data_IF_013942700906
#
_entry.id   IF_013942700906
#
_cell.length_a   1.000
_cell.length_b   1.000
_cell.length_c   1.000
_cell.angle_alpha   90.00
_cell.angle_beta   90.00
_cell.angle_gamma   90.00
#
_symmetry.space_group_name_H-M   'P 1'
#
loop_
_entity.id
_entity.type
_entity.pdbx_description
1 polymer ?
#
# COMPACT_ATOMS: atom_id res chain seq x y z
N UNK A 1 16.24 -23.37 -8.36
CA UNK A 1 15.19 -22.04 -8.61
C UNK A 1 16.48 -21.32 -7.56
N UNK A 2 16.58 -19.84 -9.02
CA UNK A 2 17.29 -18.98 -8.76
C UNK A 2 16.64 -18.15 -7.49
N UNK A 3 17.14 -17.50 -5.94
CA UNK A 3 15.81 -16.68 -4.96
C UNK A 3 15.69 -15.18 -5.51
N UNK A 4 14.33 -15.12 -6.05
CA UNK A 4 14.08 -13.73 -6.82
C UNK A 4 13.52 -12.70 -5.63
N UNK A 5 13.95 -11.88 -5.40
CA UNK A 5 13.44 -10.30 -4.97
C UNK A 5 11.48 -10.66 -4.64
N UNK A 6 11.46 -9.89 -3.26
CA UNK A 6 10.07 -9.78 -3.27
C UNK A 6 9.53 -8.33 -3.73
N UNK A 7 8.98 -8.79 -4.79
CA UNK A 7 8.85 -7.06 -5.74
C UNK A 7 7.56 -6.45 -4.74
N UNK A 8 7.21 -6.92 -3.57
CA UNK A 8 5.86 -6.08 -2.47
C UNK A 8 7.30 -5.05 -1.88
N UNK A 9 8.21 -5.53 -1.82
CA UNK A 9 9.34 -4.65 -0.95
C UNK A 9 9.88 -3.47 -2.11
N UNK A 10 9.24 -1.77 -1.21
CA UNK A 10 9.25 -0.71 -2.26
C UNK A 10 10.48 -0.45 -3.00
N UNK A 11 11.99 -1.06 -2.78
CA UNK A 11 13.14 -0.86 -3.15
C UNK A 11 12.77 -1.55 -4.21
N UNK A 12 12.71 -3.27 -4.58
CA UNK A 12 12.33 -4.23 -5.58
C UNK A 12 11.67 -3.57 -6.73
N UNK A 13 10.25 -3.09 -5.73
CA UNK A 13 9.16 -2.51 -6.42
C UNK A 13 10.01 -1.18 -7.63
N UNK A 14 10.54 -0.47 -7.27
CA UNK A 14 11.15 0.57 -7.85
C UNK A 14 12.17 0.11 -9.03
N UNK A 15 12.86 -0.65 -8.45
CA UNK A 15 14.22 -1.60 -9.40
C UNK A 15 13.34 -1.99 -10.48
N UNK A 16 11.72 -2.25 -10.33
CA UNK A 16 11.23 -2.82 -12.08
C UNK A 16 10.80 -1.86 -12.40
N UNK A 17 9.81 -0.99 -11.50
CA UNK A 17 9.08 -0.28 -12.01
C UNK A 17 9.46 1.61 -12.22
N UNK A 18 10.34 1.39 -11.83
CA UNK A 18 10.83 2.98 -11.65
C UNK A 18 12.32 3.10 -12.13
N UNK A 19 12.76 2.51 -12.57
CA UNK A 19 14.01 2.61 -13.44
C UNK A 19 14.44 3.09 -15.07
N UNK A 20 14.94 3.66 -15.12
CA UNK A 20 15.32 4.15 -16.72
C UNK A 20 15.42 3.05 -17.67
N UNK A 21 14.71 2.46 -18.79
CA UNK A 21 14.78 1.87 -19.53
C UNK A 21 13.43 0.84 -19.17
N UNK A 22 13.04 0.62 -17.94
CA UNK A 22 11.59 -0.19 -17.90
C UNK A 22 10.54 0.68 -18.05
N UNK A 23 10.38 2.23 -18.95
CA UNK A 23 9.13 2.69 -18.76
C UNK A 23 7.90 1.50 -19.64
N UNK A 24 8.11 0.67 -20.57
CA UNK A 24 7.89 -0.41 -21.30
C UNK A 24 6.79 -1.32 -20.29
N UNK A 25 7.63 -1.52 -19.49
CA UNK A 25 6.77 -2.24 -18.11
C UNK A 25 5.77 -1.79 -17.06
N UNK A 26 6.44 0.04 -16.96
CA UNK A 26 5.13 0.79 -16.22
C UNK A 26 4.63 1.54 -16.78
N UNK A 27 4.39 1.42 -18.71
CA UNK A 27 3.26 1.76 -19.44
C UNK A 27 2.60 0.50 -19.44
N UNK A 28 2.74 -0.95 -19.52
CA UNK A 28 1.81 -1.84 -19.50
C UNK A 28 1.03 -2.19 -18.37
N UNK A 29 2.31 -2.18 -16.91
CA UNK A 29 1.25 -2.08 -15.78
C UNK A 29 0.12 -1.08 -15.48
N UNK A 30 0.62 0.32 -16.45
CA UNK A 30 -0.37 1.12 -16.11
C UNK A 30 -1.59 1.30 -16.38
N UNK A 31 -1.45 0.82 -18.25
CA UNK A 31 -2.71 0.23 -19.00
C UNK A 31 -3.71 -0.77 -18.20
N UNK A 32 -2.80 -1.87 -17.91
CA UNK A 32 -3.97 -2.55 -16.77
C UNK A 32 -4.74 -1.93 -15.62
N UNK A 33 -3.86 -1.49 -14.86
CA UNK A 33 -4.47 -0.55 -13.64
C UNK A 33 -5.44 0.33 -13.48
N UNK A 34 -5.10 1.38 -14.82
CA UNK A 34 -6.24 2.33 -15.03
C UNK A 34 -7.71 1.58 -15.94
N UNK A 35 -7.14 0.56 -16.53
CA UNK A 35 -8.10 0.10 -17.66
C UNK A 35 -8.50 1.09 -18.67
N UNK A 36 -7.88 1.85 -18.68
CA UNK A 36 -7.61 2.55 -20.58
C UNK A 36 -8.69 2.12 -21.00
N UNK A 37 -9.53 2.86 -21.85
CA UNK A 37 -10.06 2.05 -23.46
C UNK A 37 -9.01 2.30 -24.20
N UNK A 38 -9.38 1.40 -25.65
CA UNK A 38 -8.03 1.25 -27.02
C UNK A 38 -7.51 2.84 -27.15
N UNK A 39 -8.43 3.63 -26.96
CA UNK A 39 -7.95 4.98 -27.10
C UNK A 39 -6.97 6.14 -26.60
N UNK A 40 -7.25 5.82 -25.19
CA UNK A 40 -6.90 6.14 -24.46
C UNK A 40 -5.53 4.86 -24.05
N UNK A 41 -5.34 4.38 -24.17
CA UNK A 41 -3.67 3.42 -24.61
C UNK A 41 -2.68 3.74 -23.80
N UNK A 42 -2.35 4.07 -22.81
CA UNK A 42 -0.42 4.75 -22.62
C UNK A 42 0.06 4.03 -23.64
N UNK A 43 1.00 4.83 -24.75
CA UNK A 43 2.83 4.86 -25.38
C UNK A 43 3.30 5.00 -24.68
N UNK A 44 3.68 6.00 -23.89
CA UNK A 44 4.93 6.70 -23.95
C UNK A 44 4.57 6.89 -22.09
N UNK A 45 5.54 6.57 -21.21
CA UNK A 45 5.46 7.20 -19.87
C UNK A 45 6.86 7.14 -19.69
N UNK A 46 7.05 8.65 -19.05
CA UNK A 46 8.17 9.58 -18.50
C UNK A 46 8.31 9.22 -16.63
N UNK A 47 9.27 8.82 -16.72
CA UNK A 47 9.86 8.74 -15.49
C UNK A 47 10.27 9.58 -14.66
N UNK A 48 9.97 10.40 -13.72
CA UNK A 48 10.44 11.63 -12.82
C UNK A 48 11.14 10.94 -11.68
N UNK A 49 11.57 12.74 -11.44
CA UNK A 49 12.18 12.30 -9.89
C UNK A 49 11.11 12.31 -8.88
N UNK A 50 11.16 11.44 -7.88
CA UNK A 50 10.45 10.72 -7.30
C UNK A 50 10.66 12.01 -5.76
N UNK A 51 11.75 12.55 -5.72
CA UNK A 51 11.86 13.46 -4.54
C UNK A 51 11.10 15.08 -4.66
N UNK A 52 10.20 15.19 -3.91
CA UNK A 52 9.48 15.97 -3.70
C UNK A 52 10.18 17.47 -3.20
N UNK A 53 10.56 18.47 -4.05
CA UNK A 53 11.01 19.60 -3.14
C UNK A 53 10.81 20.32 -2.02
N UNK A 54 11.08 20.18 -1.22
CA UNK A 54 10.81 20.71 0.08
C UNK A 54 10.94 22.43 -0.07
N UNK A 55 9.65 22.95 0.24
CA UNK A 55 8.94 24.21 0.21
C UNK A 55 9.38 25.18 1.43
N UNK A 56 9.52 24.56 2.61
CA UNK A 56 9.54 24.97 3.61
C UNK A 56 10.52 23.84 4.43
N UNK A 57 11.49 24.60 5.45
CA UNK A 57 12.47 24.00 6.12
C UNK A 57 11.80 22.39 6.91
N UNK A 58 10.60 22.80 7.02
CA UNK A 58 10.05 22.13 8.38
C UNK A 58 9.37 21.07 7.39
N UNK A 59 9.03 21.12 6.38
CA UNK A 59 8.48 20.33 5.12
C UNK A 59 9.14 18.63 5.51
N UNK A 60 8.15 17.68 5.88
CA UNK A 60 8.23 15.96 5.63
C UNK A 60 8.52 16.04 4.22
N UNK A 61 9.84 15.10 4.55
CA UNK A 61 10.41 14.44 3.02
C UNK A 61 9.60 14.04 2.48
N UNK A 62 8.85 13.96 1.44
CA UNK A 62 7.86 12.82 0.66
C UNK A 62 8.94 12.68 -0.36
N UNK A 63 8.57 11.14 -0.63
CA UNK A 63 9.76 10.90 -1.37
C UNK A 63 8.65 9.24 -1.93
N UNK A 64 8.38 9.45 -3.30
CA UNK A 64 7.39 8.47 -3.88
C UNK A 64 7.91 6.97 -4.05
N UNK A 65 7.41 6.47 -4.46
CA UNK A 65 7.87 4.64 -4.86
C UNK A 65 7.92 4.79 -6.36
N UNK A 66 7.24 5.20 -7.68
CA UNK A 66 6.94 5.50 -8.60
C UNK A 66 6.67 7.07 -8.97
N UNK A 67 7.14 7.64 -9.73
CA UNK A 67 6.29 9.37 -10.26
C UNK A 67 6.71 9.24 -11.64
N UNK A 68 5.49 9.48 -12.26
CA UNK A 68 5.17 9.15 -14.05
C UNK A 68 4.59 9.96 -14.41
N UNK A 69 4.83 10.82 -15.54
CA UNK A 69 4.31 11.29 -16.18
C UNK A 69 3.71 10.77 -17.73
N UNK A 70 2.05 10.91 -18.36
CA UNK A 70 1.61 10.57 -19.54
C UNK A 70 2.21 11.31 -20.67
N UNK A 71 2.03 11.11 -21.80
CA UNK A 71 1.74 11.78 -22.77
C UNK A 71 0.80 12.92 -22.80
N UNK A 72 -0.25 12.75 -22.52
CA UNK A 72 -1.04 14.14 -22.14
C UNK A 72 -0.71 14.95 -21.05
N UNK A 73 0.49 14.93 -20.37
CA UNK A 73 0.24 15.16 -19.07
C UNK A 73 0.12 14.82 -17.49
N UNK A 74 -0.73 14.16 -17.91
CA UNK A 74 -1.40 13.27 -16.77
C UNK A 74 0.02 12.72 -15.53
N UNK A 75 -0.16 13.09 -14.54
CA UNK A 75 0.90 12.41 -13.32
C UNK A 75 0.32 11.74 -12.53
N UNK A 76 1.56 10.85 -12.20
CA UNK A 76 0.85 9.43 -11.57
C UNK A 76 1.85 9.26 -10.56
N UNK A 77 1.78 8.75 -9.24
CA UNK A 77 2.05 8.10 -8.18
C UNK A 77 1.67 6.91 -7.85
N UNK A 78 2.58 5.94 -7.68
CA UNK A 78 2.57 5.08 -7.08
C UNK A 78 2.78 4.00 -5.75
N UNK A 79 2.41 3.98 -4.91
CA UNK A 79 3.07 3.39 -3.58
C UNK A 79 2.99 2.00 -3.32
N UNK A 80 4.31 1.45 -2.91
CA UNK A 80 4.16 0.71 -2.10
C UNK A 80 4.27 -0.06 -0.97
N UNK A 81 3.42 -0.59 -0.27
CA UNK A 81 3.21 -0.74 1.56
C UNK A 81 2.43 -1.85 1.95
N UNK A 82 3.77 -2.39 2.96
CA UNK A 82 3.10 -3.78 3.11
C UNK A 82 3.31 -3.94 4.82
N UNK A 83 2.98 -3.02 5.40
CA UNK A 83 2.45 -2.90 6.89
C UNK A 83 1.90 -1.38 6.91
N UNK A 84 0.71 -1.44 7.61
CA UNK A 84 -0.45 -0.60 7.58
C UNK A 84 -0.14 0.49 8.80
N UNK A 85 0.36 1.70 8.31
CA UNK A 85 0.51 2.77 9.23
C UNK A 85 -0.75 3.49 10.00
N UNK A 86 -2.01 2.97 9.25
CA UNK A 86 -3.49 3.83 9.97
C UNK A 86 -3.50 5.16 9.52
N UNK A 87 -2.57 5.61 8.74
CA UNK A 87 -2.77 6.76 8.11
C UNK A 87 -2.74 7.49 7.10
N UNK A 88 -3.39 6.10 6.20
CA UNK A 88 -2.81 6.29 4.46
C UNK A 88 -4.19 7.01 3.95
N UNK A 89 -5.05 6.89 4.48
CA UNK A 89 -6.30 8.29 3.66
C UNK A 89 -5.71 9.81 3.40
N UNK A 90 -4.59 9.94 4.36
CA UNK A 90 -4.43 11.24 4.80
C UNK A 90 -2.94 11.90 4.28
N UNK A 91 -2.54 11.03 4.07
CA UNK A 91 -0.78 10.54 3.49
C UNK A 91 -0.82 10.47 1.70
N UNK A 92 -1.73 9.57 1.40
CA UNK A 92 -2.12 10.03 0.23
C UNK A 92 -2.55 10.93 -0.58
N UNK A 93 -3.74 11.86 -0.09
CA UNK A 93 -3.86 12.94 0.05
C UNK A 93 -2.94 13.67 -0.05
N UNK A 94 -2.30 13.72 1.02
CA UNK A 94 -1.09 14.80 0.72
C UNK A 94 0.12 14.65 -0.01
N UNK A 95 0.00 13.53 -1.07
CA UNK A 95 0.97 13.12 -1.92
C UNK A 95 0.26 13.16 -3.40
N UNK A 96 -0.85 13.10 -3.30
CA UNK A 96 -1.80 13.47 -4.44
C UNK A 96 -1.23 14.92 -4.52
N UNK A 97 -1.68 15.88 -3.11
CA UNK A 97 -2.05 17.62 -3.05
C UNK A 97 -0.40 18.30 -3.46
N UNK A 98 0.39 17.93 -3.18
CA UNK A 98 1.72 18.40 -3.26
C UNK A 98 2.07 17.57 -4.85
N UNK A 99 1.69 16.61 -5.48
CA UNK A 99 1.87 16.31 -6.81
C UNK A 99 1.45 17.47 -7.83
N UNK A 100 -0.03 17.52 -7.26
CA UNK A 100 -1.13 18.11 -8.23
C UNK A 100 -0.58 19.54 -8.04
N UNK A 101 -0.05 20.17 -7.21
CA UNK A 101 0.35 21.68 -6.89
C UNK A 101 1.48 22.29 -7.57
N UNK A 102 2.65 21.01 -7.26
CA UNK A 102 3.91 21.07 -8.41
C UNK A 102 3.98 21.43 -9.85
N UNK A 103 2.85 21.10 -10.84
CA UNK A 103 2.85 21.02 -11.54
C UNK A 103 2.43 22.77 -11.73
N UNK A 104 1.78 23.64 -10.70
CA UNK A 104 1.49 24.77 -11.50
C UNK A 104 2.87 25.68 -11.17
N UNK A 105 2.95 26.98 -12.20
CA UNK A 105 4.47 27.68 -12.57
C UNK A 105 3.56 28.71 -12.19
N UNK A 106 4.57 29.75 -12.25
CA UNK A 106 4.55 31.33 -12.18
C UNK A 106 4.05 31.36 -13.78
N UNK A 107 2.65 32.27 -13.92
CA UNK A 107 2.17 33.03 -15.24
C UNK A 107 1.83 31.79 -16.14
N UNK A 108 1.15 30.15 -15.22
CA UNK A 108 0.06 29.26 -15.73
C UNK A 108 -1.18 29.35 -15.18
N UNK A 109 -2.22 29.14 -16.52
CA UNK A 109 -3.44 29.26 -16.17
C UNK A 109 -3.95 27.81 -15.29
N UNK A 110 -4.57 28.13 -15.03
CA UNK A 110 -5.46 26.73 -14.11
C UNK A 110 -6.22 25.71 -14.71
N UNK A 111 -6.28 25.87 -15.74
CA UNK A 111 -6.61 25.75 -17.30
C UNK A 111 -5.76 24.60 -17.40
N UNK A 112 -4.25 24.92 -17.67
CA UNK A 112 -3.51 23.97 -17.80
C UNK A 112 -3.05 22.94 -16.83
N UNK A 113 -3.45 22.66 -15.85
CA UNK A 113 -3.43 21.36 -14.74
C UNK A 113 -3.76 20.09 -15.51
N UNK A 114 -3.03 19.08 -15.10
CA UNK A 114 -2.96 17.90 -15.28
C UNK A 114 -3.79 17.01 -14.63
N UNK A 115 -4.66 15.88 -15.26
CA UNK A 115 -5.44 14.62 -14.08
C UNK A 115 -3.82 14.37 -13.28
N UNK A 116 -4.12 14.00 -12.03
CA UNK A 116 -3.33 13.66 -11.16
C UNK A 116 -3.47 12.38 -10.23
N UNK A 117 -2.91 11.06 -10.67
CA UNK A 117 -3.53 9.26 -9.81
C UNK A 117 -2.48 8.96 -9.25
N UNK A 118 -3.18 8.66 -8.15
CA UNK A 118 -2.59 8.14 -7.17
C UNK A 118 -2.83 6.30 -7.11
N UNK A 119 -1.55 5.96 -7.09
CA UNK A 119 -2.03 4.34 -7.16
C UNK A 119 -1.49 3.55 -5.69
N UNK A 120 -2.06 3.21 -4.91
CA UNK A 120 -1.82 2.71 -3.89
C UNK A 120 -1.95 1.25 -3.88
N UNK A 121 -0.80 0.13 -3.95
CA UNK A 121 -0.70 -0.85 -3.54
C UNK A 121 -0.13 -1.59 -2.12
N UNK A 122 -1.10 -2.22 -1.58
CA UNK A 122 -1.09 -2.64 -0.04
C UNK A 122 -1.07 -4.39 0.29
N UNK A 123 -0.43 -4.63 0.88
CA UNK A 123 0.04 -6.30 1.29
C UNK A 123 -0.99 -6.58 2.93
N UNK A 124 -2.26 -5.78 2.92
CA UNK A 124 -3.27 -5.43 3.94
C UNK A 124 -4.26 -5.04 3.82
N UNK A 125 -5.72 -5.73 4.38
CA UNK A 125 -6.49 -5.41 4.01
C UNK A 125 -7.13 -3.75 4.90
N UNK A 126 -7.32 -2.93 4.00
CA UNK A 126 -7.49 -1.42 4.44
C UNK A 126 -8.39 -1.51 4.65
N UNK A 127 -9.75 -1.83 3.10
CA UNK A 127 -11.04 -1.11 3.00
C UNK A 127 -11.76 -2.50 3.61
N UNK A 128 -11.97 -2.54 4.94
CA UNK A 128 -12.68 -3.67 5.59
C UNK A 128 -14.52 -3.23 4.73
N UNK A 129 -14.89 -2.96 4.72
CA UNK A 129 -16.15 -2.62 3.73
C UNK A 129 -16.63 -2.98 2.26
N UNK A 130 -15.40 -2.84 1.73
CA UNK A 130 -15.08 -3.27 0.33
C UNK A 130 -14.43 -4.68 -0.24
N UNK A 131 -15.19 -5.84 -0.73
CA UNK A 131 -14.67 -6.82 -1.49
C UNK A 131 -13.76 -7.33 -2.04
N UNK A 132 -14.02 -5.69 -3.28
CA UNK A 132 -12.99 -5.62 -4.24
C UNK A 132 -11.22 -5.72 -3.82
N UNK A 133 -10.33 -5.56 -4.41
CA UNK A 133 -8.99 -5.84 -4.56
C UNK A 133 -8.59 -4.71 -4.98
N UNK A 134 -9.09 -4.23 -5.94
CA UNK A 134 -9.00 -3.05 -6.47
C UNK A 134 -10.37 -2.13 -6.61
N UNK A 135 -10.36 -0.91 -5.80
CA UNK A 135 -11.24 0.08 -5.58
C UNK A 135 -10.48 1.94 -6.27
N UNK A 136 -11.36 2.11 -7.23
CA UNK A 136 -11.23 3.63 -7.41
C UNK A 136 -12.11 4.78 -7.00
N UNK A 137 -11.65 6.22 -6.53
CA UNK A 137 -12.12 6.70 -5.62
C UNK A 137 -11.98 8.48 -6.66
N UNK A 138 -13.05 8.87 -6.76
CA UNK A 138 -12.90 9.91 -7.59
C UNK A 138 -13.96 11.28 -6.54
N UNK A 139 -13.84 12.15 -6.94
CA UNK A 139 -14.83 13.59 -6.31
C UNK A 139 -16.26 13.47 -7.00
N UNK A 140 -17.07 13.19 -6.32
CA UNK A 140 -18.47 13.01 -6.19
C UNK A 140 -19.36 14.00 -5.91
N UNK A 141 -20.39 14.54 -6.34
CA UNK A 141 -21.53 15.54 -5.43
C UNK A 141 -22.43 14.46 -4.88
N UNK A 142 -22.13 14.80 -3.32
CA UNK A 142 -23.00 12.95 -1.96
C UNK A 142 -24.38 13.17 -2.35
N UNK A 143 -25.28 13.90 -2.80
CA UNK A 143 -26.37 13.53 -3.25
C UNK A 143 -26.97 13.04 -4.25
N UNK A 144 -26.68 13.36 -5.40
CA UNK A 144 -27.15 13.12 -6.83
C UNK A 144 -25.95 12.29 -7.75
N UNK A 145 -24.64 12.04 -7.36
CA UNK A 145 -23.50 11.31 -7.44
C UNK A 145 -22.58 11.80 -9.06
N UNK A 146 -23.04 12.49 -8.86
CA UNK A 146 -21.95 13.90 -10.04
C UNK A 146 -20.68 13.67 -9.43
N UNK A 147 -20.30 13.34 -10.69
CA UNK A 147 -18.63 13.83 -11.00
C UNK A 147 -18.64 15.64 -11.54
N UNK A 148 -17.46 15.87 -10.14
CA UNK A 148 -17.16 17.09 -10.03
C UNK A 148 -16.22 17.70 -11.87
N UNK A 149 -15.05 16.27 -11.35
CA UNK A 149 -13.80 16.29 -12.09
C UNK A 149 -13.07 15.50 -12.23
N UNK A 150 -12.72 14.82 -13.31
CA UNK A 150 -11.64 13.73 -13.24
C UNK A 150 -10.14 14.49 -12.93
N UNK A 151 -10.09 15.52 -12.52
CA UNK A 151 -8.91 15.81 -12.36
C UNK A 151 -8.03 14.93 -10.87
N UNK A 152 -8.82 14.40 -9.99
CA UNK A 152 -8.29 13.33 -9.05
C UNK A 152 -8.97 11.98 -9.07
N UNK A 153 -7.90 11.15 -9.43
CA UNK A 153 -8.34 9.43 -8.69
C UNK A 153 -7.26 9.06 -7.63
N UNK A 154 -8.00 7.91 -6.89
CA UNK A 154 -7.26 7.36 -5.91
C UNK A 154 -7.23 5.69 -6.26
N UNK A 155 -6.70 4.96 -6.17
CA UNK A 155 -6.35 3.42 -6.49
C UNK A 155 -6.02 3.19 -5.72
N UNK A 156 -7.23 1.85 -4.68
CA UNK A 156 -6.32 0.96 -3.60
C UNK A 156 -6.59 -0.44 -4.26
N UNK A 157 -5.58 -0.77 -4.35
CA UNK A 157 -5.13 -2.02 -4.57
C UNK A 157 -4.38 -3.14 -3.54
N UNK A 158 -5.29 -4.15 -3.06
CA UNK A 158 -5.23 -5.01 -1.81
C UNK A 158 -4.80 -6.43 -2.06
N UNK A 159 -3.86 -6.50 -2.14
CA UNK A 159 -2.82 -7.74 -2.93
C UNK A 159 -3.69 -8.94 -1.99
N UNK A 160 -4.10 -9.09 -1.05
CA UNK A 160 -4.69 -10.14 0.14
C UNK A 160 -5.97 -10.72 -0.19
N UNK A 161 -7.11 -9.62 -0.72
CA UNK A 161 -8.47 -9.86 -1.49
C UNK A 161 -7.95 -10.54 -2.86
N UNK A 162 -7.44 -9.89 -3.63
CA UNK A 162 -6.80 -10.35 -4.79
C UNK A 162 -6.25 -12.18 -4.64
N UNK A 163 -5.32 -12.53 -4.00
CA UNK A 163 -4.84 -14.02 -3.69
C UNK A 163 -6.18 -14.57 -3.03
N UNK A 164 -7.30 -14.33 -2.43
CA UNK A 164 -8.31 -15.26 -1.86
C UNK A 164 -9.03 -15.35 -3.12
N UNK A 165 -9.58 -14.54 -3.95
CA UNK A 165 -9.87 -14.85 -5.87
C UNK A 165 -9.07 -15.46 -6.21
N UNK A 166 -7.82 -15.32 -6.55
CA UNK A 166 -7.30 -15.82 -7.17
C UNK A 166 -7.36 -17.93 -6.54
N UNK A 167 -7.24 -18.06 -5.35
CA UNK A 167 -7.04 -19.48 -4.51
C UNK A 167 -8.54 -20.03 -4.93
N UNK A 168 -9.72 -19.10 -4.87
CA UNK A 168 -10.73 -19.36 -5.11
C UNK A 168 -11.33 -19.59 -6.91
N UNK A 169 -10.07 -19.49 -7.38
CA UNK A 169 -10.41 -19.15 -8.96
C UNK A 169 -11.49 -18.27 -9.89
N UNK A 170 -11.46 -17.54 -8.97
CA UNK A 170 -12.41 -16.13 -9.29
C UNK A 170 -11.82 -15.14 -10.26
N UNK A 171 -10.82 -15.35 -10.61
CA UNK A 171 -9.98 -14.56 -11.41
C UNK A 171 -9.32 -15.24 -12.29
N UNK A 172 -8.46 -14.55 -13.45
CA UNK A 172 -7.36 -15.39 -14.32
C UNK A 172 -6.33 -14.41 -14.81
N UNK A 173 -5.13 -14.55 -14.43
CA UNK A 173 -4.52 -13.96 -14.84
C UNK A 173 -3.89 -13.73 -16.32
N UNK A 174 -4.76 -15.15 -17.34
CA UNK A 174 -4.93 -14.94 -18.64
C UNK A 174 -5.60 -14.12 -19.23
N UNK A 175 -7.02 -13.86 -18.28
CA UNK A 175 -7.44 -13.18 -18.95
C UNK A 175 -7.78 -11.45 -18.57
N UNK A 176 -7.39 -11.34 -17.05
CA UNK A 176 -7.37 -9.79 -16.30
C UNK A 176 -5.67 -9.62 -16.37
N UNK A 177 -5.15 -8.88 -17.41
CA UNK A 177 -4.06 -7.98 -17.38
C UNK A 177 -3.59 -7.55 -15.81
N UNK A 178 -4.31 -6.65 -15.18
CA UNK A 178 -4.47 -6.43 -13.76
C UNK A 178 -4.21 -7.53 -12.65
N UNK A 179 -4.88 -8.82 -13.02
CA UNK A 179 -4.18 -9.86 -11.88
C UNK A 179 -2.89 -10.03 -12.23
N UNK A 180 -2.65 -10.12 -13.66
CA UNK A 180 -1.28 -10.73 -13.95
C UNK A 180 -0.42 -9.79 -13.05
N UNK A 181 -0.83 -8.43 -13.85
CA UNK A 181 0.78 -7.89 -12.82
C UNK A 181 0.97 -7.87 -11.21
N UNK A 182 -0.53 -7.52 -10.37
CA UNK A 182 -0.72 -7.86 -9.46
C UNK A 182 -0.44 -9.34 -8.52
N UNK A 183 -0.50 -10.01 -9.23
CA UNK A 183 0.08 -11.81 -8.74
C UNK A 183 1.70 -11.86 -8.99
N UNK A 184 2.11 -11.40 -10.04
CA UNK A 184 3.41 -10.99 -10.23
C UNK A 184 4.07 -10.39 -8.79
N UNK A 185 3.99 -9.42 -8.13
CA UNK A 185 4.54 -9.27 -7.19
C UNK A 185 4.36 -10.19 -5.89
N UNK A 186 3.52 -10.94 -5.99
CA UNK A 186 3.79 -12.51 -5.00
C UNK A 186 4.34 -13.19 -5.18
N UNK A 187 4.66 -13.49 -6.70
CA UNK A 187 5.47 -14.84 -7.43
C UNK A 187 6.67 -15.07 -6.23
N UNK A 188 7.36 -14.03 -5.66
CA UNK A 188 8.55 -14.88 -4.76
C UNK A 188 8.29 -15.95 -3.61
N UNK A 189 7.61 -15.69 -3.18
CA UNK A 189 7.16 -16.38 -2.45
C UNK A 189 5.53 -17.17 -2.51
N UNK A 190 5.29 -17.73 -3.53
CA UNK A 190 4.63 -18.32 -4.50
C UNK A 190 4.61 -19.08 -5.65
N UNK A 191 4.92 -20.51 -5.41
CA UNK A 191 5.49 -21.14 -6.93
C UNK A 191 4.71 -21.32 -7.81
N UNK A 192 3.21 -21.58 -7.64
CA UNK A 192 1.97 -22.10 -8.38
C UNK A 192 2.06 -21.02 -9.36
N UNK A 193 1.89 -19.79 -8.56
CA UNK A 193 2.02 -18.32 -9.07
C UNK A 193 3.25 -17.76 -10.19
N UNK A 194 4.13 -18.34 -9.53
CA UNK A 194 5.58 -18.30 -10.55
C UNK A 194 5.08 -18.93 -11.70
N UNK A 195 5.23 -20.40 -11.69
CA UNK A 195 4.92 -21.16 -12.86
C UNK A 195 3.72 -20.69 -14.28
N UNK A 196 2.70 -20.06 -13.80
CA UNK A 196 1.46 -20.04 -14.33
C UNK A 196 2.04 -17.92 -15.00
N UNK A 197 2.83 -17.75 -14.16
CA UNK A 197 2.81 -16.24 -14.97
C UNK A 197 4.26 -16.60 -15.81
N UNK A 198 5.07 -17.29 -15.48
CA UNK A 198 6.34 -18.14 -16.61
C UNK A 198 5.80 -18.35 -17.81
N UNK A 199 4.70 -19.20 -18.02
CA UNK A 199 3.86 -20.03 -18.61
C UNK A 199 3.37 -19.04 -19.50
N UNK A 200 2.45 -18.11 -19.07
CA UNK A 200 2.02 -16.90 -19.71
C UNK A 200 3.05 -15.68 -20.46
N UNK A 201 4.31 -15.45 -19.97
CA UNK A 201 5.08 -14.67 -20.37
C UNK A 201 5.87 -15.32 -21.45
N UNK A 202 6.02 -16.84 -21.72
CA UNK A 202 6.71 -17.49 -22.70
C UNK A 202 5.79 -17.69 -23.37
N UNK A 203 4.59 -18.06 -23.27
CA UNK A 203 3.18 -18.33 -24.73
C UNK A 203 2.92 -16.80 -25.13
N UNK A 204 2.09 -15.81 -24.26
CA UNK A 204 1.29 -15.22 -25.06
C UNK A 204 1.65 -13.23 -24.59
N UNK A 205 2.81 -12.99 -23.64
CA UNK A 205 2.74 -11.95 -23.01
C UNK A 205 4.26 -11.38 -23.50
N UNK A 206 4.91 -11.04 -23.92
CA UNK A 206 6.50 -10.60 -23.89
C UNK A 206 6.83 -9.19 -23.28
N UNK A 207 5.60 -8.55 -22.59
CA UNK A 207 6.35 -7.21 -21.99
C UNK A 207 6.20 -8.05 -20.35
N UNK A 208 5.61 -8.75 -19.87
CA UNK A 208 5.41 -9.77 -18.72
C UNK A 208 6.99 -10.30 -18.98
N UNK A 209 7.37 -11.08 -20.15
CA UNK A 209 8.49 -12.01 -20.02
C UNK A 209 9.78 -11.12 -19.79
N UNK A 210 9.54 -9.41 -20.53
CA UNK A 210 10.89 -8.71 -20.08
C UNK A 210 10.57 -7.92 -18.58
N UNK A 211 9.56 -7.97 -17.81
CA UNK A 211 9.34 -7.99 -16.83
C UNK A 211 9.90 -8.93 -15.84
N UNK A 212 10.05 -10.52 -15.88
CA UNK A 212 10.54 -11.47 -15.74
C UNK A 212 11.62 -10.93 -15.94
N UNK A 213 12.43 -11.21 -16.89
CA UNK A 213 13.89 -11.01 -17.01
C UNK A 213 14.75 -10.14 -16.62
N UNK A 214 13.88 -9.21 -16.22
CA UNK A 214 14.73 -7.47 -15.65
C UNK A 214 14.47 -8.18 -14.13
N UNK A 215 13.55 -8.84 -13.52
CA UNK A 215 13.54 -9.09 -12.47
C UNK A 215 14.38 -9.88 -11.63
N UNK A 216 14.71 -11.05 -12.75
CA UNK A 216 15.82 -12.01 -12.27
C UNK A 216 17.05 -11.21 -12.52
N UNK A 217 16.94 -10.28 -13.58
CA UNK A 217 18.61 -9.62 -13.74
C UNK A 217 18.91 -8.79 -12.03
N UNK A 218 17.91 -7.94 -11.93
CA UNK A 218 18.28 -7.43 -10.82
C UNK A 218 18.33 -8.55 -9.30
N UNK A 219 17.47 -9.06 -9.26
CA UNK A 219 17.72 -10.40 -8.34
C UNK A 219 18.83 -10.47 -8.24
N UNK A 220 19.92 -10.98 -8.87
CA UNK A 220 21.17 -11.01 -8.87
C UNK A 220 22.09 -10.59 -8.88
N UNK A 221 21.93 -8.91 -8.57
CA UNK A 221 23.13 -8.27 -8.59
C UNK A 221 23.26 -7.56 -7.13
N UNK A 222 24.89 -7.74 -6.91
CA UNK A 222 24.88 -7.73 -5.62
C UNK A 222 24.72 -6.33 -4.94
N UNK A 223 24.72 -5.28 -5.17
CA UNK A 223 24.51 -3.73 -4.54
C UNK A 223 22.81 -3.69 -4.39
N UNK A 224 22.66 -4.52 -5.39
CA UNK A 224 20.74 -4.14 -5.28
C UNK A 224 20.80 -5.55 -4.32
N UNK A 225 20.96 -6.38 -3.82
CA UNK A 225 21.07 -7.41 -2.97
C UNK A 225 21.10 -6.69 -1.42
N UNK A 226 22.01 -6.51 -1.73
CA UNK A 226 22.11 -5.79 0.05
C UNK A 226 22.06 -4.42 0.14
N UNK A 227 21.02 -3.88 -0.64
CA UNK A 227 20.05 -2.63 -0.30
C UNK A 227 18.79 -2.99 -0.03
N UNK A 228 18.25 -4.30 -0.88
CA UNK A 228 17.14 -5.11 -0.46
C UNK A 228 17.18 -5.65 1.00
N UNK A 229 18.60 -6.43 0.95
CA UNK A 229 18.35 -7.12 2.43
C UNK A 229 18.14 -6.30 3.75
N UNK A 230 18.92 -4.67 3.62
CA UNK A 230 19.06 -3.87 4.35
C UNK A 230 17.47 -3.28 4.59
N UNK A 231 16.59 -2.92 3.44
CA UNK A 231 15.70 -2.69 3.73
C UNK A 231 14.41 -3.86 4.18
N UNK A 232 14.40 -4.76 3.77
CA UNK A 232 13.53 -5.72 4.21
C UNK A 232 14.19 -6.55 5.86
N UNK A 233 15.25 -6.16 6.38
CA UNK A 233 15.22 -5.93 7.72
C UNK A 233 14.31 -4.98 8.24
N UNK A 234 14.72 -3.40 7.96
CA UNK A 234 13.72 -2.76 8.61
C UNK A 234 12.30 -2.56 8.58
N UNK A 235 12.03 -3.27 7.58
CA UNK A 235 10.44 -3.82 7.61
C UNK A 235 10.04 -4.97 8.44
N UNK A 236 10.85 -5.90 8.70
CA UNK A 236 11.06 -6.48 10.46
C UNK A 236 11.10 -6.11 11.49
N UNK A 237 11.91 -5.18 11.80
CA UNK A 237 12.21 -4.85 12.66
C UNK A 237 10.92 -3.64 13.06
N UNK A 238 9.84 -2.69 12.01
CA UNK A 238 9.01 -2.32 12.45
C UNK A 238 7.66 -2.93 12.67
N UNK A 239 7.44 -3.98 11.67
CA UNK A 239 6.87 -5.17 12.25
C UNK A 239 6.43 -5.77 13.45
N UNK A 240 7.95 -6.20 13.71
CA UNK A 240 7.89 -6.28 15.11
C UNK A 240 7.64 -5.14 15.99
N UNK A 241 7.78 -4.39 16.09
CA UNK A 241 8.07 -3.00 16.64
C UNK A 241 6.07 -2.74 16.86
N UNK A 242 5.25 -2.37 15.96
CA UNK A 242 3.91 -2.44 15.90
C UNK A 242 3.41 -4.17 16.61
N UNK A 243 3.57 -5.21 16.80
CA UNK A 243 3.29 -6.14 17.17
C UNK A 243 3.27 -5.87 18.65
N UNK A 244 4.62 -5.71 19.19
CA UNK A 244 5.24 -5.40 20.72
C UNK A 244 4.04 -3.86 21.18
N UNK A 245 4.12 -3.11 20.05
CA UNK A 245 2.87 -1.97 20.55
C UNK A 245 1.94 -2.50 21.00
N UNK A 246 1.26 -3.15 19.92
CA UNK A 246 -0.14 -4.01 19.92
C UNK A 246 -0.39 -4.53 21.26
N UNK A 247 0.63 -5.35 21.53
CA UNK A 247 0.73 -6.61 22.64
C UNK A 247 0.72 -5.40 24.04
N UNK A 248 1.54 -4.41 24.10
CA UNK A 248 1.04 -3.69 25.14
C UNK A 248 0.31 -3.23 25.44
N UNK A 249 -0.59 -2.68 24.47
CA UNK A 249 -1.93 -1.72 24.03
C UNK A 249 -2.65 -2.80 24.48
N UNK A 250 -3.01 -4.00 24.21
CA UNK A 250 -4.08 -4.82 24.57
C UNK A 250 -3.32 -5.13 26.46
N UNK A 251 -2.64 -5.10 26.79
CA UNK A 251 -2.42 -5.71 28.32
C UNK A 251 -2.84 -4.41 29.18
N UNK A 252 -2.24 -3.28 28.73
CA UNK A 252 -2.69 -2.02 29.62
C UNK A 252 -4.40 -1.72 29.71
N UNK A 253 -5.20 -1.98 28.12
CA UNK A 253 -6.61 -1.80 28.21
C UNK A 253 -7.11 -3.09 28.83
N UNK A 254 -6.40 -4.54 29.17
CA UNK A 254 -6.70 -5.65 29.80
C UNK A 254 -7.22 -4.67 31.52
N UNK A 255 -6.06 -4.37 31.79
CA UNK A 255 -5.58 -3.98 33.24
C UNK A 255 -6.37 -2.70 33.85
N UNK A 256 -6.66 -1.84 32.40
CA UNK A 256 -7.33 -0.56 33.05
C UNK A 256 -8.71 -1.46 32.74
N UNK A 257 -9.82 -2.15 32.08
CA UNK A 257 -10.77 -2.66 32.23
C UNK A 257 -10.79 -3.52 33.32
N UNK A 258 -9.65 -4.38 34.02
CA UNK A 258 -9.69 -4.83 35.25
C UNK A 258 -9.81 -3.81 36.22
N UNK A 259 -9.43 -2.81 36.64
CA UNK A 259 -9.29 -1.93 37.08
C UNK A 259 -10.50 -0.94 37.13
N UNK A 260 -11.13 -0.46 36.18
CA UNK A 260 -12.16 0.34 36.29
C UNK A 260 -13.75 -0.67 36.67
N UNK A 261 -13.75 -2.38 36.24
CA UNK A 261 -14.84 -2.93 36.78
C UNK A 261 -14.27 -2.98 38.59
N UNK A 262 -13.18 -3.32 38.81
CA UNK A 262 -13.16 -3.19 40.54
C UNK A 262 -13.45 -1.68 41.02
N UNK A 263 -13.18 -1.21 40.51
CA UNK A 263 -13.91 0.85 41.08
C UNK A 263 -15.50 0.80 41.36
N UNK A 264 -16.21 0.07 40.12
CA UNK A 264 -17.45 -0.02 39.91
C UNK A 264 -18.27 -1.16 40.98
N UNK A 265 -17.32 -2.05 41.26
CA UNK A 265 -17.63 -2.83 42.39
C UNK A 265 -17.83 -2.10 43.86
N UNK A 266 -16.47 -1.90 44.24
CA UNK A 266 -16.05 -0.66 45.31
C UNK A 266 -16.93 -0.24 45.32
N UNK A 267 -17.77 1.19 44.55
CA UNK A 267 -18.62 1.74 44.37
C UNK A 267 -19.97 1.38 45.08
N UNK A 268 -20.58 -0.02 44.81
CA UNK A 268 -21.48 -0.58 44.96
C UNK A 268 -21.18 -1.11 45.80
N UNK A 269 -20.33 -1.05 47.30
CA UNK A 269 -19.90 -1.73 48.27
C UNK A 269 -19.91 -3.16 48.51
N UNK A 270 -19.06 -3.96 47.34
CA UNK A 270 -19.10 -5.07 47.30
C UNK A 270 -17.76 -5.45 47.99
N UNK A 271 -17.72 -6.65 48.76
CA UNK A 271 -16.25 -7.12 49.57
C UNK A 271 -15.18 -7.09 48.85
N UNK A 272 -13.87 -7.02 49.20
CA UNK A 272 -12.80 -7.29 49.09
C UNK A 272 -12.43 -9.10 48.02
N UNK A 273 -12.83 -9.99 49.29
CA UNK A 273 -13.05 -10.96 49.00
C UNK A 273 -13.07 -12.09 47.29
N UNK A 274 -15.09 -11.21 47.13
CA UNK A 274 -15.85 -11.24 45.83
C UNK A 274 -14.58 -10.43 44.75
N UNK A 275 -14.55 -9.13 44.98
CA UNK A 275 -13.73 -8.30 44.05
C UNK A 275 -12.38 -8.84 43.81
N UNK A 276 -11.60 -9.66 44.48
CA UNK A 276 -10.28 -10.05 44.41
C UNK A 276 -10.94 -11.97 43.24
N UNK A 277 -11.66 -12.05 43.73
CA UNK A 277 -12.81 -13.81 42.53
C UNK A 277 -12.90 -13.29 41.38
N UNK A 278 -13.86 -11.93 41.21
CA UNK A 278 -14.34 -11.85 39.70
C UNK A 278 -12.98 -11.17 39.61
N UNK A 279 -12.62 -10.21 39.88
CA UNK A 279 -11.13 -9.36 39.04
C UNK A 279 -9.78 -9.91 38.91
N UNK A 280 -9.37 -11.12 39.59
CA UNK A 280 -8.08 -11.51 39.61
C UNK A 280 -7.24 -10.48 40.46
N UNK A 281 -7.55 -9.41 40.74
CA UNK A 281 -6.58 -8.46 41.32
C UNK A 281 -6.40 -9.17 43.06
N UNK A 282 -5.31 -8.72 43.64
CA UNK A 282 -4.38 -8.93 44.91
C UNK A 282 -5.32 -8.06 45.77
N UNK A 283 -6.28 -8.76 47.60
CA UNK A 283 -6.54 -7.80 47.90
C UNK A 283 -5.65 -6.47 48.40
N UNK A 284 -4.05 -6.39 48.35
CA UNK A 284 -3.79 -5.11 48.29
C UNK A 284 -3.85 -4.05 46.91
N UNK A 285 -3.74 -4.59 45.93
CA UNK A 285 -4.23 -4.32 44.67
C UNK A 285 -5.90 -3.23 44.73
N UNK A 286 -6.83 -3.62 45.37
CA UNK A 286 -7.74 -3.60 45.83
C UNK A 286 -8.16 -2.27 46.97
N UNK A 287 -7.13 -2.91 47.91
CA UNK A 287 -7.27 -1.94 49.10
C UNK A 287 -6.97 -0.47 48.48
N UNK A 288 -5.62 -0.40 47.29
CA UNK A 288 -4.92 0.80 47.04
C UNK A 288 -6.08 1.57 46.08
N UNK A 289 -7.05 0.59 45.54
CA UNK A 289 -8.11 1.16 44.38
C UNK A 289 -9.21 1.72 45.79
N UNK A 290 -9.74 1.45 47.13
CA UNK A 290 -10.20 2.09 47.93
C UNK A 290 -9.69 3.70 48.37
N UNK A 291 -8.51 3.78 48.37
CA UNK A 291 -7.98 4.91 49.10
C UNK A 291 -7.76 5.83 47.76
N UNK A 292 -8.14 5.84 46.76
CA UNK A 292 -7.70 6.57 45.91
C UNK A 292 -9.10 7.25 45.87
#
# INVERSE_FOLDING_TARGET
MTKRLDLRVDFAFKSLFGTHGNESILAAFLNAALRLPEEKKITTVHLLDPHFNKEYQEDKRSILDVHAQLEDGTRINIEIQLNNKHDMEKRTLYYWSKMYSSQMKEGMDYGELCQTITINIVNFRYLSHINHYHSVFQLYEREEKLLLTDMLEIHFMELPKLLIKWRRKEVDPREDQLVRWLLLLEASEDEEITQVLEEIAMQEDQVLKKAIDEWERVSQDPEVLLAYEARRKALLDEKSALKRAESRGEEKGRKETIKNMALGMIQKGIDNETISDLTGLTKEEINNLRHQ
#
